data_IF_790452708700
#
_entry.id   IF_790452708700
#
_cell.length_a   1.000
_cell.length_b   1.000
_cell.length_c   1.000
_cell.angle_alpha   90.00
_cell.angle_beta   90.00
_cell.angle_gamma   90.00
#
_symmetry.space_group_name_H-M   'P 1'
#
loop_
_entity.id
_entity.type
_entity.pdbx_description
1 polymer ?
#
# COMPACT_ATOMS: atom_id res chain seq x y z
N UNK A 1 16.00 23.44 15.13
CA UNK A 1 14.79 24.50 14.39
C UNK A 1 13.87 22.97 14.06
N UNK A 2 12.21 23.30 14.50
CA UNK A 2 11.62 22.56 13.46
C UNK A 2 11.12 23.77 12.56
N UNK A 3 11.23 23.26 11.14
CA UNK A 3 10.77 23.81 10.10
C UNK A 3 9.43 23.41 9.44
N UNK A 4 8.37 24.28 9.50
CA UNK A 4 7.01 24.02 8.89
C UNK A 4 7.33 24.25 7.70
N UNK A 5 6.74 22.78 6.99
CA UNK A 5 7.27 22.55 5.13
C UNK A 5 5.62 22.05 5.08
N UNK A 6 5.07 22.79 4.14
CA UNK A 6 3.41 22.46 3.57
C UNK A 6 3.95 20.58 2.45
N UNK A 7 5.32 20.59 2.04
CA UNK A 7 5.38 19.27 0.71
C UNK A 7 6.75 18.88 1.30
N UNK A 8 6.86 18.33 2.59
CA UNK A 8 7.87 17.21 2.85
C UNK A 8 7.78 15.78 2.15
N UNK A 9 8.92 15.79 1.77
CA UNK A 9 9.48 14.37 1.60
C UNK A 9 10.71 13.62 2.58
N UNK A 10 10.44 12.20 1.74
CA UNK A 10 11.48 11.45 2.84
C UNK A 10 11.58 10.32 1.80
N UNK A 11 12.82 10.07 2.44
CA UNK A 11 13.63 8.85 1.37
C UNK A 11 13.12 7.61 2.79
N UNK A 12 12.20 6.13 2.26
CA UNK A 12 11.94 5.04 2.61
C UNK A 12 12.44 3.99 2.46
N UNK A 13 13.49 2.89 3.03
CA UNK A 13 13.87 1.95 2.36
C UNK A 13 12.92 0.67 2.86
N UNK A 14 12.86 0.48 1.54
CA UNK A 14 11.76 -0.72 2.45
C UNK A 14 12.40 -2.27 1.96
N UNK A 15 12.44 -3.35 2.94
CA UNK A 15 12.86 -4.61 2.77
C UNK A 15 11.92 -5.11 1.90
N UNK A 16 12.68 -5.96 1.37
CA UNK A 16 11.58 -6.91 0.11
C UNK A 16 11.90 -8.20 0.95
N UNK A 17 11.03 -9.20 1.12
CA UNK A 17 11.51 -10.94 1.42
C UNK A 17 11.73 -11.20 0.32
N UNK A 18 12.75 -11.44 -0.26
CA UNK A 18 13.05 -12.21 -1.74
C UNK A 18 13.61 -13.59 -1.20
N UNK A 19 12.95 -14.71 -2.15
CA UNK A 19 13.75 -16.57 -1.53
C UNK A 19 14.96 -16.51 -1.88
N UNK A 20 16.00 -15.66 -2.13
CA UNK A 20 17.60 -15.78 -3.10
C UNK A 20 17.87 -14.68 -2.11
N UNK A 21 17.27 -14.34 -0.60
CA UNK A 21 17.65 -13.22 0.05
C UNK A 21 16.89 -12.36 0.30
N UNK A 22 17.59 -10.90 1.44
CA UNK A 22 16.98 -9.93 1.83
C UNK A 22 17.07 -8.70 0.55
N UNK A 23 16.23 -8.04 -0.04
CA UNK A 23 16.54 -7.05 -0.78
C UNK A 23 15.97 -5.43 -0.58
N UNK A 24 16.44 -5.01 -1.11
CA UNK A 24 15.99 -3.19 -0.04
C UNK A 24 15.85 -2.64 -1.63
N UNK A 25 14.80 -1.50 -1.47
CA UNK A 25 14.41 -0.44 -2.25
C UNK A 25 14.06 0.59 -1.91
N UNK A 26 14.44 1.82 -1.92
CA UNK A 26 14.48 3.09 -1.80
C UNK A 26 13.78 4.07 -2.78
N UNK A 27 12.71 4.03 -1.86
CA UNK A 27 11.59 5.11 -2.33
C UNK A 27 11.12 6.59 -1.45
N UNK A 28 11.33 7.37 -2.62
CA UNK A 28 10.94 8.96 -2.25
C UNK A 28 9.50 9.53 -2.00
N UNK A 29 9.15 9.71 -0.73
CA UNK A 29 7.72 9.66 -0.52
C UNK A 29 7.09 10.80 0.03
N UNK A 30 5.91 11.52 -0.40
CA UNK A 30 5.31 12.51 0.10
C UNK A 30 4.66 12.55 1.71
N UNK A 31 5.11 13.01 2.62
CA UNK A 31 4.24 12.60 3.92
C UNK A 31 3.18 13.52 3.74
N UNK A 32 2.52 12.39 4.57
CA UNK A 32 0.91 13.27 4.91
C UNK A 32 1.03 13.85 5.93
N UNK A 33 -0.35 14.76 6.03
CA UNK A 33 -0.90 15.46 7.29
C UNK A 33 -1.56 14.36 8.37
N UNK A 34 -1.41 15.14 9.49
CA UNK A 34 -2.34 14.42 10.27
C UNK A 34 -3.73 13.79 10.30
N UNK A 35 -4.34 15.06 9.37
CA UNK A 35 -5.67 15.18 8.55
C UNK A 35 -5.73 14.29 7.98
N UNK A 36 -5.05 14.08 6.66
CA UNK A 36 -5.20 12.78 5.65
C UNK A 36 -4.83 11.44 6.57
N UNK A 37 -3.91 11.21 7.20
CA UNK A 37 -3.71 10.02 7.70
C UNK A 37 -4.92 9.57 8.18
N UNK A 38 -5.50 10.77 9.40
CA UNK A 38 -6.99 10.05 9.79
C UNK A 38 -7.69 10.18 9.03
N UNK A 39 -8.28 10.93 8.15
CA UNK A 39 -9.27 10.56 6.86
C UNK A 39 -9.38 9.02 6.46
N UNK A 40 -7.49 8.78 6.02
CA UNK A 40 -7.40 7.66 5.02
C UNK A 40 -7.76 6.20 6.21
N UNK A 41 -7.43 6.22 7.53
CA UNK A 41 -7.97 5.61 8.58
C UNK A 41 -9.63 5.46 8.58
N UNK A 42 -9.76 6.50 8.80
CA UNK A 42 -11.68 6.53 8.76
C UNK A 42 -12.32 5.65 7.27
N UNK A 43 -11.90 6.16 6.28
CA UNK A 43 -12.43 5.70 4.99
C UNK A 43 -11.86 4.02 5.39
N UNK A 44 -10.65 3.54 5.61
CA UNK A 44 -10.66 2.34 5.46
C UNK A 44 -11.74 1.45 6.97
N UNK A 45 -11.63 2.31 8.04
CA UNK A 45 -12.45 1.40 8.72
C UNK A 45 -13.85 1.80 8.43
N UNK A 46 -14.99 2.93 7.57
CA UNK A 46 -15.80 2.83 7.69
C UNK A 46 -16.42 1.96 5.98
N UNK A 47 -15.17 1.23 5.32
CA UNK A 47 -15.53 0.33 4.51
C UNK A 47 -15.69 -0.97 5.18
N UNK A 48 -14.55 -1.34 6.40
CA UNK A 48 -14.68 -2.56 7.31
C UNK A 48 -16.21 -2.42 7.94
N UNK A 49 -17.05 -0.95 8.40
CA UNK A 49 -18.18 -1.31 9.01
C UNK A 49 -18.91 -1.46 8.00
N UNK A 50 -19.70 -0.86 6.73
CA UNK A 50 -20.20 -1.30 5.93
C UNK A 50 -20.63 -2.61 5.62
N UNK A 51 -18.93 -3.33 5.06
CA UNK A 51 -19.05 -4.89 5.25
C UNK A 51 -20.23 -5.64 6.47
N UNK A 52 -19.80 -5.39 7.37
CA UNK A 52 -20.20 -6.17 8.96
C UNK A 52 -21.82 -5.30 8.82
N UNK A 53 -22.11 -3.99 8.52
CA UNK A 53 -23.31 -3.87 8.78
C UNK A 53 -24.67 -5.10 7.44
N UNK A 54 -23.71 -5.27 6.14
CA UNK A 54 -24.54 -5.57 5.06
C UNK A 54 -24.40 -6.73 5.63
N UNK A 55 -23.61 -7.73 6.38
CA UNK A 55 -23.63 -8.94 6.59
C UNK A 55 -24.24 -9.22 7.65
N UNK A 56 -24.78 -8.15 8.26
CA UNK A 56 -25.78 -8.56 9.52
C UNK A 56 -27.19 -7.97 8.95
N UNK A 57 -27.04 -7.57 7.97
CA UNK A 57 -28.51 -6.80 7.07
C UNK A 57 -28.74 -8.37 6.63
N UNK A 58 -28.20 -8.63 5.95
CA UNK A 58 -28.41 -10.35 5.07
C UNK A 58 -29.03 -11.25 6.06
N UNK A 59 -29.12 -10.83 7.20
CA UNK A 59 -29.97 -12.08 8.21
C UNK A 59 -29.26 -13.21 8.64
N UNK A 60 -28.19 -12.98 9.47
CA UNK A 60 -27.81 -14.26 10.16
C UNK A 60 -27.42 -16.01 8.96
N UNK A 61 -27.25 -15.62 7.93
CA UNK A 61 -26.89 -16.81 6.59
C UNK A 61 -25.85 -17.38 7.53
N UNK A 62 -26.40 -18.45 8.09
CA UNK A 62 -25.35 -19.43 9.01
C UNK A 62 -24.78 -20.53 8.02
N UNK A 63 -23.46 -20.95 7.82
CA UNK A 63 -23.35 -21.92 7.29
C UNK A 63 -22.68 -21.85 5.76
N UNK A 64 -22.90 -22.94 4.63
CA UNK A 64 -22.58 -22.45 3.44
C UNK A 64 -22.59 -21.04 3.18
N UNK A 65 -23.44 -20.70 2.88
CA UNK A 65 -23.95 -19.13 2.46
C UNK A 65 -23.27 -18.21 2.63
N UNK A 66 -22.90 -18.05 4.30
CA UNK A 66 -22.21 -17.01 4.87
C UNK A 66 -20.68 -17.07 4.13
N UNK A 67 -20.17 -18.63 4.28
CA UNK A 67 -18.80 -18.80 3.56
C UNK A 67 -18.81 -18.25 2.23
N UNK A 68 -19.76 -18.75 1.43
CA UNK A 68 -19.60 -17.94 -0.18
C UNK A 68 -19.80 -16.72 0.00
N UNK A 69 -20.71 -15.81 0.79
CA UNK A 69 -20.75 -14.72 0.75
C UNK A 69 -19.15 -14.09 0.74
N UNK A 70 -18.52 -14.39 1.69
CA UNK A 70 -16.81 -14.12 2.05
C UNK A 70 -15.64 -14.05 1.18
N UNK A 71 -16.30 -15.36 0.27
CA UNK A 71 -15.30 -16.01 -1.09
C UNK A 71 -15.81 -14.77 -1.86
N UNK A 72 -16.94 -14.65 -2.37
CA UNK A 72 -17.27 -13.52 -3.06
C UNK A 72 -16.56 -11.83 -2.72
N UNK A 73 -16.56 -11.74 -1.48
CA UNK A 73 -16.47 -10.03 -1.59
C UNK A 73 -14.61 -10.29 -1.19
N UNK A 74 -13.70 -11.61 -0.96
CA UNK A 74 -12.66 -11.62 -1.38
C UNK A 74 -12.33 -11.48 -2.82
N UNK A 75 -13.30 -12.35 -3.57
CA UNK A 75 -12.97 -12.54 -4.97
C UNK A 75 -13.29 -10.95 -5.71
N UNK A 76 -14.21 -10.03 -5.12
CA UNK A 76 -14.11 -8.93 -5.51
C UNK A 76 -13.14 -8.10 -5.03
N UNK A 77 -12.35 -8.16 -4.19
CA UNK A 77 -11.22 -7.05 -3.24
C UNK A 77 -10.27 -7.23 -4.59
N UNK A 78 -10.25 -8.25 -5.40
CA UNK A 78 -8.56 -8.82 -5.88
C UNK A 78 -8.73 -8.56 -7.66
N UNK A 79 -9.92 -7.95 -7.61
CA UNK A 79 -10.69 -7.71 -9.50
C UNK A 79 -9.49 -6.76 -9.65
N UNK A 80 -8.85 -6.91 -11.29
CA UNK A 80 -8.05 -5.35 -11.94
C UNK A 80 -8.19 -4.44 -11.64
N UNK A 81 -9.39 -4.14 -11.18
CA UNK A 81 -10.00 -2.32 -10.99
C UNK A 81 -8.94 -2.07 -9.39
N UNK A 82 -9.76 -3.26 -8.67
CA UNK A 82 -9.37 -2.66 -7.14
C UNK A 82 -7.94 -2.97 -6.88
N UNK A 83 -7.17 -3.79 -7.78
CA UNK A 83 -5.33 -3.95 -7.52
C UNK A 83 -5.13 -2.39 -8.44
N UNK A 84 -5.66 -1.90 -9.09
CA UNK A 84 -5.11 -0.65 -9.85
C UNK A 84 -4.97 0.13 -9.07
N UNK A 85 -6.18 0.66 -8.30
CA UNK A 85 -6.76 1.10 -7.48
C UNK A 85 -5.62 1.12 -6.13
N UNK A 86 -5.40 0.26 -5.50
CA UNK A 86 -4.08 -0.17 -4.59
C UNK A 86 -2.74 1.09 -5.26
N UNK A 87 -2.61 0.12 -6.48
CA UNK A 87 -0.93 0.50 -7.04
C UNK A 87 -1.42 2.14 -7.08
N UNK A 88 -2.67 2.81 -7.76
CA UNK A 88 -2.25 4.31 -7.41
C UNK A 88 -2.45 4.70 -6.82
N UNK A 89 -2.81 4.52 -5.47
CA UNK A 89 -2.64 5.42 -4.20
C UNK A 89 -1.52 5.34 -3.62
N UNK A 90 -0.41 4.21 -3.96
CA UNK A 90 0.94 3.93 -3.59
C UNK A 90 1.52 5.21 -4.77
N UNK A 91 1.47 5.19 -5.71
CA UNK A 91 2.16 5.62 -6.91
C UNK A 91 2.14 7.17 -6.64
N UNK A 92 0.94 7.33 -5.90
CA UNK A 92 0.78 9.50 -6.00
C UNK A 92 1.36 9.50 -4.78
N UNK A 93 1.93 9.15 -3.68
CA UNK A 93 2.91 8.84 -2.66
C UNK A 93 3.95 9.61 -3.29
N UNK A 94 5.16 8.51 -4.05
CA UNK A 94 6.06 8.40 -4.51
C UNK A 94 6.35 9.08 -5.41
N UNK A 95 7.48 9.98 -5.13
CA UNK A 95 8.38 10.94 -6.25
C UNK A 95 9.51 10.42 -6.74
N UNK A 96 10.18 9.71 -6.02
CA UNK A 96 11.47 9.13 -6.58
C UNK A 96 11.33 7.77 -6.43
N UNK A 97 12.50 6.65 -7.07
CA UNK A 97 13.01 6.09 -6.06
C UNK A 97 14.78 5.00 -6.93
N UNK A 98 15.21 4.51 -6.11
CA UNK A 98 16.69 4.33 -5.39
C UNK A 98 16.49 2.62 -5.81
N UNK A 99 17.81 2.14 -5.71
CA UNK A 99 18.22 0.90 -5.58
C UNK A 99 17.37 0.25 -6.49
N UNK A 100 16.63 0.44 -7.54
CA UNK A 100 16.26 -0.18 -8.57
C UNK A 100 17.38 -0.80 -9.75
N UNK A 101 17.86 -1.88 -10.35
CA UNK A 101 18.16 -2.07 -11.46
C UNK A 101 17.33 -3.39 -12.50
N UNK A 102 17.81 -3.21 -13.85
CA UNK A 102 17.31 -3.77 -14.55
C UNK A 102 18.05 -5.18 -14.55
N UNK A 103 17.31 -6.64 -15.27
CA UNK A 103 18.14 -7.78 -15.15
C UNK A 103 19.47 -7.66 -15.60
N UNK A 104 20.12 -6.67 -15.98
CA UNK A 104 21.89 -6.62 -16.11
C UNK A 104 22.43 -5.35 -15.16
N UNK A 105 21.71 -5.23 -14.08
CA UNK A 105 22.19 -4.34 -12.88
C UNK A 105 22.15 -2.47 -13.50
N UNK A 106 21.46 -1.97 -14.61
CA UNK A 106 21.58 -0.96 -14.84
C UNK A 106 20.53 -0.41 -14.19
N UNK A 107 20.74 0.99 -13.62
CA UNK A 107 20.05 1.59 -12.65
C UNK A 107 18.91 1.74 -13.66
N UNK A 108 17.60 1.59 -13.59
CA UNK A 108 16.28 1.65 -13.73
C UNK A 108 15.90 3.41 -13.66
N UNK A 109 15.62 4.22 -14.29
CA UNK A 109 15.12 5.71 -14.16
C UNK A 109 13.68 5.55 -13.84
N UNK A 110 13.30 6.34 -12.82
CA UNK A 110 12.20 6.44 -11.95
C UNK A 110 11.11 6.80 -13.21
N UNK A 111 9.95 6.34 -13.02
CA UNK A 111 8.42 7.20 -13.75
C UNK A 111 7.27 6.25 -13.07
N UNK A 112 6.13 7.21 -12.99
CA UNK A 112 5.16 6.28 -12.48
C UNK A 112 4.82 4.72 -13.03
N UNK A 113 4.90 4.77 -14.10
CA UNK A 113 4.73 3.10 -14.53
C UNK A 113 6.05 2.27 -14.39
N UNK A 114 7.30 2.86 -14.25
CA UNK A 114 8.15 2.07 -14.02
C UNK A 114 7.97 1.54 -12.58
N UNK A 115 7.49 2.08 -11.56
CA UNK A 115 7.24 1.75 -11.00
C UNK A 115 5.89 0.70 -10.25
N UNK A 116 4.77 1.09 -11.31
CA UNK A 116 3.97 -0.05 -10.97
C UNK A 116 4.16 -1.04 -11.33
N UNK A 117 5.08 -1.33 -12.78
CA UNK A 117 5.96 -2.60 -12.85
C UNK A 117 6.26 -3.18 -11.63
N UNK A 118 7.37 -2.82 -11.39
CA UNK A 118 8.24 -3.17 -9.93
C UNK A 118 6.78 -3.23 -8.63
N UNK A 119 5.85 -2.63 -8.38
CA UNK A 119 4.82 -3.06 -7.56
C UNK A 119 4.20 -4.39 -7.92
N UNK A 120 3.56 -4.83 -9.55
CA UNK A 120 3.10 -5.47 -10.13
C UNK A 120 3.97 -7.19 -9.81
N UNK A 121 4.72 -6.81 -9.67
CA UNK A 121 6.08 -8.22 -9.51
C UNK A 121 5.55 -9.39 -8.95
N UNK A 122 4.83 -9.07 -7.30
CA UNK A 122 4.51 -9.45 -6.47
C UNK A 122 4.04 -9.16 -5.40
N UNK A 123 2.89 -9.32 -4.70
CA UNK A 123 2.25 -9.04 -3.85
C UNK A 123 2.83 -8.84 -2.18
N UNK A 124 3.62 -9.34 -2.29
CA UNK A 124 4.57 -9.48 -1.29
C UNK A 124 5.51 -8.14 -1.05
N UNK A 125 5.92 -7.68 -2.28
CA UNK A 125 6.21 -6.02 -2.82
C UNK A 125 5.34 -5.17 -2.15
N UNK A 126 3.72 -5.10 -3.09
CA UNK A 126 2.82 -4.11 -2.58
C UNK A 126 2.88 -4.12 -0.63
N UNK A 127 2.66 -5.09 -0.19
CA UNK A 127 2.39 -5.69 1.49
C UNK A 127 3.23 -5.00 1.89
N UNK A 128 4.81 -4.85 1.45
CA UNK A 128 6.12 -4.37 2.10
C UNK A 128 6.05 -2.73 2.13
N UNK A 129 5.54 -2.76 1.14
CA UNK A 129 5.61 -1.00 0.87
C UNK A 129 4.35 -0.82 1.91
N UNK A 130 2.98 -1.12 1.64
CA UNK A 130 2.01 -0.48 2.78
C UNK A 130 2.56 -0.59 4.22
N UNK A 131 3.56 -1.35 4.32
CA UNK A 131 3.38 -1.64 6.11
C UNK A 131 4.56 -0.72 6.00
N UNK A 132 5.74 -0.45 5.47
CA UNK A 132 6.44 0.97 5.51
C UNK A 132 6.07 2.27 5.43
N UNK A 133 4.86 2.23 4.47
CA UNK A 133 4.27 3.77 4.74
C UNK A 133 3.62 3.88 5.86
N UNK A 134 2.33 2.88 6.24
CA UNK A 134 1.87 2.84 7.67
C UNK A 134 2.55 3.03 8.52
N UNK A 135 3.44 2.81 8.42
CA UNK A 135 4.64 2.90 9.83
C UNK A 135 5.06 4.15 9.71
N UNK A 136 5.73 4.96 8.85
CA UNK A 136 5.93 6.44 8.57
C UNK A 136 5.16 7.23 9.08
N UNK A 137 3.42 7.15 8.66
CA UNK A 137 2.60 7.94 8.62
C UNK A 137 1.79 7.90 10.48
N UNK A 138 2.13 6.36 11.09
CA UNK A 138 2.01 6.51 12.30
C UNK A 138 3.13 7.66 12.95
N UNK A 139 4.32 7.03 12.97
CA UNK A 139 5.25 7.14 13.74
C UNK A 139 6.00 8.36 13.20
N UNK A 140 5.99 9.16 12.47
CA UNK A 140 6.82 10.09 12.00
C UNK A 140 8.00 9.83 11.12
N UNK A 141 7.92 8.83 10.69
CA UNK A 141 10.21 7.74 10.84
C UNK A 141 9.69 6.29 10.26
N UNK A 142 10.72 5.68 9.52
CA UNK A 142 10.56 4.59 9.22
C UNK A 142 10.60 4.02 10.60
N UNK A 143 9.89 2.91 11.00
CA UNK A 143 10.66 1.86 11.67
C UNK A 143 11.46 0.79 11.52
N UNK A 144 12.37 0.79 12.14
CA UNK A 144 13.96 -0.16 12.24
C UNK A 144 13.57 -1.66 12.49
#
# INVERSE_FOLDING_TARGET
MFKIQTDRQCWLTVKLPDPDGEQRIKLRVRLITHAENAQRKHEALAEHIARLQEEAASGAIEGADAMLRRFVAVADSITPEAIAKDLDAIVARVTDFGDIGDANGNPVPYSPDALRQVLNLGSWIVKAVREALAALDDNGRQKN
#
